data_IF_905993218863
#
_entry.id   IF_905993218863
#
_cell.length_a   1.000
_cell.length_b   1.000
_cell.length_c   1.000
_cell.angle_alpha   90.00
_cell.angle_beta   90.00
_cell.angle_gamma   90.00
#
_symmetry.space_group_name_H-M   'P 1'
#
loop_
_entity.id
_entity.type
_entity.pdbx_description
1 polymer ?
#
# COMPACT_ATOMS: atom_id res chain seq x y z
N UNK A 1 -4.73 -0.84 5.99
CA UNK A 1 -4.05 -0.17 6.79
C UNK A 1 -4.69 1.21 7.57
N UNK A 2 -5.19 0.76 9.10
CA UNK A 2 -5.89 1.46 9.66
C UNK A 2 -4.40 2.38 10.01
N UNK A 3 -4.71 3.41 9.22
CA UNK A 3 -4.03 4.72 9.28
C UNK A 3 -3.96 5.23 11.04
N UNK A 4 -3.21 5.79 11.52
CA UNK A 4 -3.41 6.66 12.53
C UNK A 4 -4.30 8.20 12.28
N UNK A 5 -4.48 8.26 10.95
CA UNK A 5 -5.17 9.68 10.58
C UNK A 5 -6.79 8.91 10.55
N UNK A 6 -7.07 7.43 10.40
CA UNK A 6 -8.38 7.14 10.65
C UNK A 6 -8.85 6.96 12.39
N UNK A 7 -7.59 6.89 13.10
CA UNK A 7 -7.76 6.57 14.20
C UNK A 7 -8.37 8.12 15.21
N UNK A 8 -7.61 9.16 14.33
CA UNK A 8 -7.43 10.57 14.91
C UNK A 8 -9.19 10.97 14.36
N UNK A 9 -9.45 10.45 13.50
CA UNK A 9 -11.08 11.13 12.39
C UNK A 9 -11.76 11.63 13.65
N UNK A 10 -12.09 12.05 13.84
CA UNK A 10 -13.42 12.90 14.63
C UNK A 10 -13.14 13.36 16.25
N UNK A 11 -11.38 12.80 16.67
CA UNK A 11 -10.76 13.25 18.01
C UNK A 11 -10.77 14.91 18.03
N UNK A 12 -10.91 15.32 19.16
CA UNK A 12 -9.85 16.57 19.52
C UNK A 12 -8.84 16.91 19.96
N UNK A 13 -8.00 17.89 19.71
CA UNK A 13 -6.44 18.07 19.91
C UNK A 13 -6.16 17.59 20.87
N UNK A 14 -6.81 17.92 22.13
CA UNK A 14 -6.79 17.75 23.54
C UNK A 14 -6.52 15.81 23.63
N UNK A 15 -7.68 14.94 23.26
CA UNK A 15 -7.61 13.77 23.18
C UNK A 15 -6.49 13.26 22.29
N UNK A 16 -6.64 14.08 21.47
CA UNK A 16 -5.07 13.42 20.66
C UNK A 16 -4.05 13.28 21.29
N UNK A 17 -3.73 14.40 22.24
CA UNK A 17 -2.71 14.26 22.65
C UNK A 17 -2.46 12.98 23.86
N UNK A 18 -3.20 12.83 24.62
CA UNK A 18 -3.58 11.90 25.21
C UNK A 18 -3.58 10.17 25.06
N UNK A 19 -3.87 10.27 23.86
CA UNK A 19 -3.74 8.50 23.06
C UNK A 19 -1.98 8.71 22.78
N UNK A 20 -1.52 7.44 23.74
CA UNK A 20 -0.26 6.45 23.28
C UNK A 20 -0.46 6.07 21.71
N UNK A 21 0.83 6.61 21.20
CA UNK A 21 1.23 5.96 19.85
C UNK A 21 1.51 4.36 20.00
N UNK A 22 1.88 3.40 21.17
CA UNK A 22 1.33 2.05 21.35
C UNK A 22 0.07 1.27 20.83
N UNK A 23 -1.48 2.77 21.64
CA UNK A 23 -2.39 1.75 21.28
C UNK A 23 -2.69 1.81 19.55
N UNK A 24 -1.88 2.83 18.82
CA UNK A 24 -2.42 2.94 17.26
C UNK A 24 -1.99 2.11 16.48
N UNK A 25 -0.94 1.35 16.75
CA UNK A 25 -0.36 -0.15 16.37
C UNK A 25 -1.41 -1.16 16.72
N UNK A 26 -2.36 -1.45 15.72
CA UNK A 26 -3.44 -3.01 15.94
C UNK A 26 -2.91 -3.80 14.95
N UNK A 27 -2.81 -4.92 14.86
CA UNK A 27 -2.39 -5.98 14.34
C UNK A 27 -2.88 -6.11 12.99
N UNK A 28 -2.18 -5.74 11.79
CA UNK A 28 -2.57 -5.74 10.40
C UNK A 28 -3.50 -7.27 10.28
N UNK A 29 -4.86 -7.08 9.73
CA UNK A 29 -5.70 -8.26 9.32
C UNK A 29 -5.78 -8.22 8.16
N UNK A 30 -5.83 -9.88 7.36
CA UNK A 30 -6.27 -10.30 6.26
C UNK A 30 -7.28 -8.97 5.13
N UNK A 31 -8.12 -8.99 5.87
CA UNK A 31 -9.17 -7.49 5.16
C UNK A 31 -8.28 -6.11 5.18
N UNK A 32 -7.03 -5.98 5.96
CA UNK A 32 -6.22 -4.89 5.42
C UNK A 32 -5.64 -5.04 4.28
N UNK A 33 -5.09 -6.27 3.98
CA UNK A 33 -4.43 -6.65 2.87
C UNK A 33 -5.14 -6.72 1.83
N UNK A 34 -6.35 -7.16 1.76
CA UNK A 34 -7.39 -6.81 0.55
C UNK A 34 -7.80 -5.32 0.04
N UNK A 35 -7.32 -4.43 1.16
CA UNK A 35 -8.23 -3.63 0.87
C UNK A 35 -6.82 -2.56 0.43
N UNK A 36 -5.51 -3.24 0.78
CA UNK A 36 -4.13 -2.05 0.14
C UNK A 36 -4.20 -3.00 -1.23
N UNK A 37 -4.37 -4.55 -1.53
CA UNK A 37 -4.03 -4.79 -3.13
C UNK A 37 -4.87 -3.81 -4.00
N UNK A 38 -6.54 -4.11 -3.50
CA UNK A 38 -7.33 -2.80 -4.32
C UNK A 38 -6.69 -1.36 -4.54
N UNK A 39 -6.60 -1.02 -3.82
CA UNK A 39 -5.77 0.26 -3.30
C UNK A 39 -4.52 1.19 -4.92
N UNK A 40 -3.75 -0.23 -4.75
CA UNK A 40 -2.20 -0.92 -5.41
C UNK A 40 -2.67 -1.31 -6.92
N UNK A 41 -2.47 -0.65 -7.80
CA UNK A 41 -2.62 -1.52 -9.23
C UNK A 41 -0.99 -1.48 -9.18
N UNK A 42 -0.73 -2.78 -10.00
CA UNK A 42 0.24 -3.04 -10.58
C UNK A 42 0.76 -2.17 -11.37
N UNK A 43 2.58 -1.96 -10.66
CA UNK A 43 3.65 -0.86 -11.83
C UNK A 43 3.98 -0.82 -13.61
N UNK A 44 3.47 -2.39 -13.38
CA UNK A 44 4.11 -3.16 -14.63
C UNK A 44 2.63 -4.20 -15.08
N UNK A 45 1.95 -3.58 -16.42
CA UNK A 45 1.47 -4.11 -17.21
C UNK A 45 2.01 -5.76 -17.98
N UNK A 46 1.07 -6.62 -18.09
CA UNK A 46 1.16 -7.72 -19.24
C UNK A 46 1.42 -7.31 -20.29
N UNK A 47 1.32 -5.94 -20.76
CA UNK A 47 1.55 -4.94 -22.46
C UNK A 47 3.23 -4.73 -22.56
N UNK A 48 3.46 -4.31 -21.05
CA UNK A 48 4.65 -3.58 -20.44
C UNK A 48 6.15 -4.97 -20.83
N UNK A 49 6.00 -6.08 -19.82
CA UNK A 49 6.27 -7.20 -19.93
C UNK A 49 5.94 -7.80 -21.50
N UNK A 50 5.67 -8.20 -22.75
CA UNK A 50 5.61 -8.13 -23.99
C UNK A 50 6.36 -7.43 -24.16
N UNK A 51 6.15 -5.84 -24.93
CA UNK A 51 7.13 -5.15 -25.08
C UNK A 51 8.88 -5.40 -24.67
N UNK A 52 8.98 -5.59 -23.37
CA UNK A 52 10.03 -5.76 -23.01
C UNK A 52 11.13 -7.35 -23.44
N UNK A 53 10.08 -8.12 -23.18
CA UNK A 53 10.30 -9.20 -24.23
C UNK A 53 11.06 -9.19 -25.50
N UNK A 54 9.99 -8.63 -26.14
CA UNK A 54 10.24 -8.55 -27.47
C UNK A 54 11.67 -7.77 -27.71
N UNK A 55 11.72 -6.59 -26.78
CA UNK A 55 13.13 -5.93 -27.09
C UNK A 55 14.42 -6.55 -26.54
N UNK A 56 14.26 -7.53 -25.40
CA UNK A 56 15.35 -8.56 -25.59
C UNK A 56 15.36 -9.66 -26.42
N UNK A 57 14.76 -9.75 -27.27
CA UNK A 57 14.63 -11.21 -28.39
C UNK A 57 15.37 -10.30 -29.23
N UNK A 58 15.07 -8.81 -29.62
CA UNK A 58 16.04 -7.93 -30.69
C UNK A 58 17.28 -7.45 -30.90
N UNK A 59 17.15 -7.20 -29.23
CA UNK A 59 18.38 -6.31 -28.71
C UNK A 59 19.50 -6.70 -27.15
N UNK A 60 19.00 -8.08 -26.95
CA UNK A 60 19.67 -8.85 -25.79
C UNK A 60 20.82 -9.28 -26.15
N UNK A 61 21.62 -8.83 -25.70
CA UNK A 61 23.47 -9.25 -26.08
C UNK A 61 23.26 -11.09 -24.75
N UNK A 62 23.12 -11.51 -25.03
CA UNK A 62 23.86 -12.65 -24.50
C UNK A 62 24.92 -13.00 -23.91
#
# INVERSE_FOLDING_TARGET
>A
MNSVRELVRGLTVDEMRTMSMENCIKPTTASDFEKAIDRTSPSVCAADIAKYEAWMEEFGSF
#
